data_IF_439614255599
#
_entry.id   IF_439614255599
#
_cell.length_a   1.000
_cell.length_b   1.000
_cell.length_c   1.000
_cell.angle_alpha   90.00
_cell.angle_beta   90.00
_cell.angle_gamma   90.00
#
_symmetry.space_group_name_H-M   'P 1'
#
loop_
_entity.id
_entity.type
_entity.pdbx_description
1 polymer ?
#
# COMPACT_ATOMS: atom_id res chain seq x y z
N UNK A 1 17.62 8.49 15.18
CA UNK A 1 18.77 7.82 14.09
C UNK A 1 17.94 6.59 13.34
N UNK A 2 18.45 5.56 13.57
CA UNK A 2 18.21 4.63 12.97
C UNK A 2 16.70 4.16 12.67
N UNK A 3 15.64 4.37 13.30
CA UNK A 3 14.59 3.98 13.25
C UNK A 3 13.54 5.43 12.84
N UNK A 4 14.17 6.42 12.41
CA UNK A 4 13.73 7.72 12.13
C UNK A 4 14.37 7.57 10.36
N UNK A 5 15.34 6.89 9.87
CA UNK A 5 15.92 6.62 8.51
C UNK A 5 14.98 6.00 8.18
N UNK A 6 15.01 4.58 8.62
CA UNK A 6 13.76 3.82 8.06
C UNK A 6 12.32 4.39 7.54
N UNK A 7 12.44 5.57 8.55
CA UNK A 7 10.48 5.89 8.34
C UNK A 7 10.83 6.86 7.04
N UNK A 8 11.39 7.40 6.62
CA UNK A 8 12.06 8.35 5.51
C UNK A 8 11.61 7.37 4.84
N UNK A 9 12.55 6.14 4.56
CA UNK A 9 12.66 5.46 3.41
C UNK A 9 11.68 4.52 3.19
N UNK A 10 10.68 4.45 4.27
CA UNK A 10 8.65 4.20 3.77
C UNK A 10 8.50 5.13 2.89
N UNK A 11 8.25 6.42 3.41
CA UNK A 11 7.37 7.30 3.14
C UNK A 11 7.75 7.49 1.08
N UNK A 12 9.16 7.50 1.49
CA UNK A 12 10.01 7.82 -0.24
C UNK A 12 9.43 6.52 -1.02
N UNK A 13 9.63 5.11 -0.43
CA UNK A 13 9.12 3.62 -1.27
C UNK A 13 7.42 4.21 -1.50
N UNK A 14 6.75 5.05 -0.73
CA UNK A 14 4.78 5.17 -1.05
C UNK A 14 5.60 6.09 -1.77
N UNK A 15 5.81 7.33 -2.01
CA UNK A 15 6.10 8.58 -3.08
C UNK A 15 6.65 7.93 -4.51
N UNK A 16 7.33 7.32 -4.21
CA UNK A 16 7.95 6.78 -5.51
C UNK A 16 7.48 5.48 -6.67
N UNK A 17 6.43 5.03 -5.69
CA UNK A 17 5.97 3.54 -6.70
C UNK A 17 4.27 4.26 -6.69
N UNK A 18 3.71 3.54 -8.41
CA UNK A 18 2.44 3.69 -8.59
C UNK A 18 1.59 3.00 -8.03
N UNK A 19 1.55 1.49 -7.24
CA UNK A 19 0.72 0.74 -6.48
C UNK A 19 1.56 0.15 -5.65
N UNK A 20 1.04 0.13 -4.59
CA UNK A 20 1.75 0.31 -3.02
C UNK A 20 0.84 -0.99 -2.47
N UNK A 21 0.92 -2.44 -2.40
CA UNK A 21 -0.15 -3.32 -1.54
C UNK A 21 0.78 -3.13 -0.36
N UNK A 22 -0.28 -2.30 0.60
CA UNK A 22 0.19 -2.61 1.86
C UNK A 22 -0.56 -3.38 2.80
N UNK A 23 0.31 -4.27 3.71
CA UNK A 23 0.07 -5.35 4.49
C UNK A 23 0.53 -5.00 5.96
N UNK A 24 -0.27 -5.18 7.21
CA UNK A 24 0.25 -5.98 8.31
C UNK A 24 -0.48 -7.09 9.18
N UNK A 25 -0.09 -7.37 10.30
CA UNK A 25 -0.53 -7.82 11.28
C UNK A 25 -1.66 -7.07 12.14
N UNK A 26 -0.91 -5.99 12.88
CA UNK A 26 -1.25 -4.84 13.09
C UNK A 26 -2.19 -3.43 12.54
N UNK A 27 -3.33 -4.11 12.37
CA UNK A 27 -4.59 -2.76 12.13
C UNK A 27 -4.09 -1.47 12.38
N UNK A 28 -3.84 -0.99 13.34
CA UNK A 28 -3.15 0.72 13.65
C UNK A 28 -1.93 0.66 13.01
N UNK A 29 -0.83 -0.16 12.44
CA UNK A 29 0.27 0.02 11.44
C UNK A 29 -0.31 0.50 10.33
N UNK A 30 -1.01 -0.21 9.47
CA UNK A 30 -1.75 0.09 8.28
C UNK A 30 -2.67 1.60 8.29
N UNK A 31 -3.40 1.47 9.57
CA UNK A 31 -4.13 3.36 9.25
C UNK A 31 -2.79 3.93 9.81
N UNK A 32 -2.03 4.20 10.55
CA UNK A 32 -1.25 4.76 10.60
C UNK A 32 -0.33 5.86 9.43
N UNK A 33 0.02 4.77 8.15
CA UNK A 33 0.81 5.13 6.90
C UNK A 33 -0.43 5.65 6.29
N UNK A 34 -1.84 5.44 6.39
CA UNK A 34 -2.51 5.49 5.17
C UNK A 34 -2.86 7.08 5.58
N UNK A 35 -3.48 7.62 6.53
CA UNK A 35 -3.54 8.25 7.14
C UNK A 35 -3.08 9.90 7.09
N UNK A 36 -1.60 9.66 6.14
CA UNK A 36 -0.76 10.13 5.77
C UNK A 36 -1.33 10.59 4.44
N UNK A 37 -1.78 10.33 3.71
CA UNK A 37 -2.30 10.20 2.14
C UNK A 37 -3.95 10.07 1.85
N UNK A 38 -4.41 10.01 2.90
CA UNK A 38 -5.73 10.35 2.66
C UNK A 38 -6.36 11.58 2.07
N UNK A 39 -6.03 12.83 2.22
CA UNK A 39 -6.72 13.59 1.61
C UNK A 39 -6.17 14.28 0.54
N UNK A 40 -5.00 13.15 -0.22
CA UNK A 40 -4.66 13.60 -1.82
C UNK A 40 -5.49 12.99 -2.82
N UNK A 41 -6.01 13.86 -3.25
CA UNK A 41 -6.79 13.63 -4.59
C UNK A 41 -5.82 13.05 -5.35
N UNK A 42 -4.30 12.68 -5.47
CA UNK A 42 -3.72 12.24 -6.81
C UNK A 42 -3.57 10.38 -5.88
N UNK A 43 -4.28 10.03 -4.95
CA UNK A 43 -3.73 8.97 -4.45
C UNK A 43 -5.39 8.29 -3.99
N UNK A 44 -5.75 7.09 -4.84
CA UNK A 44 -6.36 6.17 -4.74
C UNK A 44 -6.25 5.24 -3.24
N UNK A 45 -7.37 5.10 -2.24
CA UNK A 45 -6.64 4.29 -1.32
C UNK A 45 -8.46 3.11 -1.46
N UNK A 46 -7.32 1.74 -1.72
CA UNK A 46 -8.28 0.91 -1.98
C UNK A 46 -8.48 -0.03 -0.47
N UNK A 47 -9.20 0.49 0.94
CA UNK A 47 -9.11 -0.18 1.73
C UNK A 47 -9.67 -2.04 1.66
N UNK A 48 -8.70 -2.46 2.81
CA UNK A 48 -9.42 -4.06 2.73
C UNK A 48 -9.88 -4.71 1.84
N UNK A 49 -8.93 -4.45 0.90
CA UNK A 49 -8.88 -5.15 -0.76
C UNK A 49 -9.86 -7.09 -1.04
N UNK A 50 -8.57 -7.41 0.05
CA UNK A 50 -9.11 -8.63 0.45
C UNK A 50 -10.49 -9.15 0.46
N UNK A 51 -11.49 -7.72 1.05
CA UNK A 51 -12.67 -8.32 1.07
C UNK A 51 -13.24 -7.92 -0.60
N UNK A 52 -12.67 -7.80 -1.32
CA UNK A 52 -13.25 -7.45 -2.46
C UNK A 52 -13.36 -8.45 -3.41
N UNK A 53 -14.13 -8.65 -4.55
CA UNK A 53 -13.94 -9.34 -5.54
C UNK A 53 -12.60 -9.20 -6.59
N UNK A 54 -11.87 -9.83 -7.18
CA UNK A 54 -10.66 -9.80 -8.04
C UNK A 54 -11.37 -8.91 -9.08
N UNK A 55 -11.99 -8.79 -9.80
CA UNK A 55 -12.50 -7.88 -10.60
C UNK A 55 -12.53 -6.84 -10.50
N UNK A 56 -13.59 -6.09 -9.09
CA UNK A 56 -13.63 -5.05 -8.70
C UNK A 56 -12.07 -4.52 -8.29
N UNK A 57 -11.40 -5.07 -7.67
CA UNK A 57 -10.15 -4.63 -7.94
C UNK A 57 -9.21 -4.03 -8.78
N UNK A 58 -9.47 -4.96 -9.65
CA UNK A 58 -8.87 -4.62 -10.75
C UNK A 58 -9.02 -3.39 -11.32
N UNK A 59 -10.71 -3.30 -11.62
CA UNK A 59 -11.25 -2.39 -12.39
C UNK A 59 -10.83 -0.87 -11.47
N UNK A 60 -10.91 -0.73 -10.26
CA UNK A 60 -10.21 0.04 -9.56
C UNK A 60 -9.14 0.35 -9.84
N UNK A 61 -8.19 -0.09 -9.72
CA UNK A 61 -6.66 -0.23 -10.19
C UNK A 61 -6.68 -0.08 -11.96
N UNK A 62 -7.00 -0.15 -12.68
CA UNK A 62 -7.22 0.14 -13.81
C UNK A 62 -7.59 1.46 -14.30
N UNK A 63 -9.02 1.91 -13.61
CA UNK A 63 -9.38 3.05 -13.70
C UNK A 63 -8.53 4.11 -13.12
N UNK A 64 -7.61 4.13 -11.83
CA UNK A 64 -6.79 5.44 -11.41
C UNK A 64 -5.71 4.96 -11.66
N UNK A 65 -5.07 4.35 -12.15
CA UNK A 65 -4.01 4.46 -12.74
C UNK A 65 -3.88 5.11 -14.54
N UNK A 66 -4.89 5.23 -14.88
CA UNK A 66 -5.26 5.86 -16.52
C UNK A 66 -5.61 7.14 -16.06
N UNK A 67 -6.14 7.61 -14.91
CA UNK A 67 -6.31 9.01 -14.40
C UNK A 67 -4.44 9.46 -13.81
N UNK A 68 -3.49 8.86 -13.75
CA UNK A 68 -2.18 8.80 -13.35
C UNK A 68 -2.50 8.99 -12.06
N UNK A 69 -3.17 8.46 -11.00
CA UNK A 69 -3.45 8.26 -9.89
C UNK A 69 -2.30 7.26 -9.20
N UNK A 70 -1.95 7.50 -7.73
CA UNK A 70 -1.25 6.37 -7.11
C UNK A 70 -2.40 5.38 -7.17
N UNK A 71 -2.24 4.42 -6.59
CA UNK A 71 -2.95 3.14 -5.90
C UNK A 71 -2.47 2.57 -4.38
N UNK A 72 -3.11 2.63 -3.08
CA UNK A 72 -2.63 1.93 -2.01
C UNK A 72 -3.67 0.81 -2.26
N UNK A 73 -3.17 -0.09 -1.75
CA UNK A 73 -4.04 -1.38 -1.57
C UNK A 73 -3.90 -1.82 -0.22
N UNK A 74 -5.19 -1.30 0.84
CA UNK A 74 -4.38 -2.36 2.57
C UNK A 74 -5.34 -3.50 2.48
N UNK A 75 -4.47 -4.45 2.63
CA UNK A 75 -5.28 -5.89 3.51
C UNK A 75 -4.55 -6.23 4.88
N UNK A 76 -4.82 -7.31 5.35
CA UNK A 76 -4.56 -7.52 6.73
C UNK A 76 -3.49 -8.75 5.80
N UNK A 77 -2.48 -9.00 6.38
CA UNK A 77 -1.26 -9.70 6.71
C UNK A 77 -1.91 -11.36 6.46
N UNK A 78 -1.03 -11.76 5.19
CA UNK A 78 -1.35 -12.98 4.32
C UNK A 78 -2.83 -12.76 4.04
N UNK A 79 -3.43 -12.17 3.70
CA UNK A 79 -4.21 -11.72 2.80
C UNK A 79 -3.98 -12.41 1.26
N UNK A 80 -5.44 -13.30 0.84
CA UNK A 80 -5.33 -13.55 -0.92
C UNK A 80 -5.65 -12.03 -1.56
N UNK A 81 -4.80 -11.38 -2.04
CA UNK A 81 -4.85 -10.60 -3.02
C UNK A 81 -4.74 -11.12 -4.72
N UNK A 82 -4.78 -10.47 -5.65
CA UNK A 82 -5.01 -10.81 -6.68
C UNK A 82 -3.67 -10.23 -7.20
N UNK A 83 -2.58 -10.40 -6.52
CA UNK A 83 -1.40 -9.97 -7.01
C UNK A 83 -0.61 -9.69 -8.08
N UNK A 84 -0.79 -11.47 -8.78
CA UNK A 84 -0.24 -11.54 -9.93
C UNK A 84 -1.13 -11.13 -11.18
N UNK A 85 -2.27 -10.98 -11.19
CA UNK A 85 -3.38 -9.67 -12.06
C UNK A 85 -2.91 -8.29 -11.56
N UNK A 86 -2.78 -7.84 -10.71
CA UNK A 86 -2.15 -6.67 -10.35
C UNK A 86 -0.92 -6.45 -10.69
N UNK A 87 0.48 -7.30 -10.70
CA UNK A 87 1.53 -6.99 -11.36
C UNK A 87 1.22 -6.68 -12.83
N UNK A 88 0.50 -8.05 -13.22
CA UNK A 88 0.40 -7.88 -15.20
C UNK A 88 -0.27 -6.30 -15.67
N UNK A 89 -1.25 -6.39 -14.89
CA UNK A 89 -1.96 -4.84 -15.39
C UNK A 89 -0.52 -3.62 -14.75
N UNK A 90 -0.14 -3.66 -13.92
CA UNK A 90 0.66 -2.43 -13.82
C UNK A 90 2.05 -2.65 -14.97
N UNK A 91 2.44 -3.97 -15.29
CA UNK A 91 3.40 -3.48 -16.25
C UNK A 91 2.60 -3.15 -18.09
N UNK A 92 1.36 -4.02 -18.15
CA UNK A 92 0.59 -3.15 -19.25
C UNK A 92 0.92 -1.77 -19.17
N UNK A 93 0.20 -0.70 -17.75
CA UNK A 93 0.58 0.28 -18.17
C UNK A 93 2.04 1.42 -17.79
N UNK A 94 2.63 0.33 -17.93
CA UNK A 94 4.31 0.83 -17.24
C UNK A 94 4.18 1.78 -15.92
N UNK A 95 3.67 0.96 -14.94
CA UNK A 95 3.76 1.11 -13.74
C UNK A 95 4.61 0.13 -13.05
N UNK A 96 4.69 0.79 -11.70
CA UNK A 96 5.73 0.23 -10.81
C UNK A 96 4.60 -0.64 -9.26
N UNK A 97 5.00 -1.57 -9.16
CA UNK A 97 4.11 -1.81 -8.21
C UNK A 97 5.42 -2.31 -6.67
N UNK A 98 4.78 -2.04 -5.52
CA UNK A 98 5.67 -3.00 -4.57
C UNK A 98 4.55 -3.94 -3.54
N UNK A 99 5.19 -4.01 -2.80
CA UNK A 99 4.42 -4.94 -1.55
C UNK A 99 5.09 -4.62 -0.47
N UNK A 100 4.64 -3.71 0.50
CA UNK A 100 5.03 -3.16 2.18
C UNK A 100 4.38 -4.23 2.90
N UNK A 101 5.08 -4.58 3.86
CA UNK A 101 4.69 -5.22 5.15
C UNK A 101 5.37 -4.14 6.16
N UNK A 102 3.84 -4.12 7.15
CA UNK A 102 4.31 -3.24 8.04
C UNK A 102 4.13 -3.84 9.66
N UNK A 103 4.97 -4.60 10.34
CA UNK A 103 5.18 -5.24 11.83
C UNK A 103 5.83 -4.24 12.73
N UNK A 104 5.45 -4.59 13.81
CA UNK A 104 5.64 -4.12 15.02
C UNK A 104 5.56 -2.98 15.45
N UNK A 105 3.69 -2.95 15.54
CA UNK A 105 3.53 -1.66 16.25
C UNK A 105 3.51 -1.14 17.76
N UNK A 106 4.39 -0.07 17.88
CA UNK A 106 4.55 0.13 19.12
C UNK A 106 3.41 1.54 19.16
N UNK A 107 2.72 0.84 20.77
CA UNK A 107 1.87 1.76 21.14
C UNK A 107 2.34 3.10 22.09
N UNK A 108 3.69 3.27 22.14
CA UNK A 108 3.81 4.46 23.25
C UNK A 108 3.98 5.39 22.32
N UNK A 109 4.65 4.54 20.66
CA UNK A 109 5.60 6.03 19.79
C UNK A 109 3.93 6.04 18.79
N UNK A 110 3.10 5.27 18.63
CA UNK A 110 2.35 5.83 17.78
C UNK A 110 2.51 5.37 16.20
N UNK A 111 3.61 3.82 16.16
CA UNK A 111 4.03 3.93 14.35
C UNK A 111 4.09 2.85 14.85
N UNK A 112 4.73 1.55 13.53
CA UNK A 112 5.56 0.87 13.09
C UNK A 112 6.59 0.43 12.86
N UNK A 113 7.92 -0.31 14.17
CA UNK A 113 9.23 -0.83 14.40
C UNK A 113 9.68 -0.68 13.54
N UNK A 114 8.88 -1.61 11.85
CA UNK A 114 9.75 -1.46 10.91
C UNK A 114 8.89 -2.38 9.96
N UNK A 115 9.39 -2.18 8.46
CA UNK A 115 8.59 -3.20 7.89
C UNK A 115 9.77 -3.74 6.21
N UNK A 116 9.09 -4.26 5.50
CA UNK A 116 9.70 -5.13 4.98
C UNK A 116 9.10 -4.84 3.48
N UNK A 117 10.04 -4.99 2.39
CA UNK A 117 9.41 -5.03 1.14
C UNK A 117 9.82 -5.39 0.22
N UNK A 118 9.29 -5.55 -1.17
CA UNK A 118 9.76 -6.95 -2.45
C UNK A 118 8.55 -6.43 -3.24
#
# INVERSE_FOLDING_TARGET
MQTELKQLELHELVATRDVIVLTSLEMPAVSWLIDCYQESADIQIIENAHQLDTEAILAQCRSSLSDSKKVILTAQFRSQLPIIKIASLCNEKRKSLINIELSGWDEEKIRPHSYSSF
#
